data_IF_997521437140
#
_entry.id   IF_997521437140
#
_cell.length_a   1.000
_cell.length_b   1.000
_cell.length_c   1.000
_cell.angle_alpha   90.00
_cell.angle_beta   90.00
_cell.angle_gamma   90.00
#
_symmetry.space_group_name_H-M   'P 1'
#
loop_
_entity.id
_entity.type
_entity.pdbx_description
1 polymer ?
#
# COMPACT_ATOMS: atom_id res chain seq x y z
N UNK A 1 11.44 5.65 -0.83
CA UNK A 1 10.00 6.43 -2.12
C UNK A 1 10.58 7.51 -3.41
N UNK A 2 10.62 6.57 -4.70
CA UNK A 2 12.16 7.20 -5.37
C UNK A 2 11.18 7.21 -6.92
N UNK A 3 10.14 6.47 -6.96
CA UNK A 3 9.65 6.32 -8.29
C UNK A 3 8.20 6.36 -8.55
N UNK A 4 7.42 6.84 -9.42
CA UNK A 4 5.91 6.96 -9.50
C UNK A 4 4.83 7.38 -8.44
N UNK A 5 3.92 7.03 -8.52
CA UNK A 5 3.13 6.89 -7.38
C UNK A 5 3.59 7.50 -5.82
N UNK A 6 4.85 6.97 -5.33
CA UNK A 6 5.30 7.18 -4.23
C UNK A 6 6.06 8.30 -3.86
N UNK A 7 6.45 8.89 -4.64
CA UNK A 7 6.62 10.26 -5.29
C UNK A 7 6.09 11.36 -4.99
N UNK A 8 4.62 10.84 -5.70
CA UNK A 8 3.48 11.65 -5.33
C UNK A 8 2.81 11.85 -4.68
N UNK A 9 2.96 10.68 -3.34
CA UNK A 9 2.62 10.90 -2.14
C UNK A 9 3.47 11.70 -1.33
N UNK A 10 4.77 11.52 -1.59
CA UNK A 10 6.00 12.25 -0.94
C UNK A 10 5.95 13.90 -0.71
N UNK A 11 5.48 14.02 -2.01
CA UNK A 11 5.32 15.78 -2.56
C UNK A 11 3.75 16.45 -1.80
N UNK A 12 2.37 15.25 -2.14
CA UNK A 12 1.66 15.72 -1.55
C UNK A 12 0.93 15.85 0.17
N UNK A 13 1.66 14.69 0.80
CA UNK A 13 1.46 14.35 2.38
C UNK A 13 3.04 14.75 3.28
N UNK A 14 4.45 14.32 2.07
CA UNK A 14 5.52 14.84 3.10
C UNK A 14 5.40 14.23 4.19
N UNK A 15 6.05 14.17 5.28
CA UNK A 15 5.97 13.10 6.58
C UNK A 15 7.22 12.38 6.51
N UNK A 16 7.84 12.15 5.68
CA UNK A 16 9.31 11.30 5.43
C UNK A 16 10.10 10.97 6.92
N UNK A 17 10.44 12.07 7.53
CA UNK A 17 10.83 11.79 9.10
C UNK A 17 10.52 11.17 10.06
N UNK A 18 8.73 11.60 9.99
CA UNK A 18 7.65 10.68 10.86
C UNK A 18 7.28 9.26 10.28
N UNK A 19 7.48 8.99 8.94
CA UNK A 19 7.41 7.85 8.72
C UNK A 19 8.73 7.02 9.05
N UNK A 20 10.25 7.50 9.40
CA UNK A 20 11.30 6.60 9.94
C UNK A 20 10.91 6.81 11.44
N UNK A 21 10.87 7.88 11.74
CA UNK A 21 10.89 7.46 13.22
C UNK A 21 9.96 6.29 13.45
N UNK A 22 8.96 5.91 13.01
CA UNK A 22 7.73 4.53 13.50
C UNK A 22 9.12 3.41 13.17
N UNK A 23 10.25 3.26 12.56
CA UNK A 23 11.13 2.03 12.24
C UNK A 23 10.62 0.65 11.77
N UNK A 24 9.50 0.33 10.89
CA UNK A 24 8.45 -0.30 10.52
C UNK A 24 9.64 -0.78 9.74
N UNK A 25 9.71 -2.32 9.67
CA UNK A 25 10.18 -3.49 8.87
C UNK A 25 9.23 -3.66 7.55
N UNK A 26 10.16 -4.39 6.93
CA UNK A 26 9.54 -5.62 5.77
C UNK A 26 8.65 -6.26 5.98
N UNK A 27 7.32 -6.66 6.09
CA UNK A 27 5.93 -6.72 6.48
C UNK A 27 4.92 -6.08 7.13
N UNK A 28 5.56 -4.69 7.77
CA UNK A 28 4.71 -3.78 8.63
C UNK A 28 3.95 -2.52 7.61
N UNK A 29 2.86 -1.93 7.74
CA UNK A 29 2.73 -0.41 7.72
C UNK A 29 3.02 0.38 8.48
N UNK A 30 3.88 1.90 8.03
CA UNK A 30 3.91 2.52 8.65
C UNK A 30 2.73 3.61 8.22
N UNK A 31 2.23 4.39 9.48
CA UNK A 31 1.03 5.42 9.35
C UNK A 31 1.19 6.86 9.29
N UNK A 32 0.37 7.83 8.39
CA UNK A 32 0.59 8.96 8.19
C UNK A 32 -1.01 9.35 9.13
N UNK A 33 -1.10 10.51 9.71
CA UNK A 33 -2.20 11.22 10.36
C UNK A 33 -2.03 12.31 9.33
N UNK A 34 -3.25 12.78 8.78
CA UNK A 34 -3.56 14.17 7.76
C UNK A 34 -5.12 13.72 7.76
N UNK A 35 -5.02 15.51 7.90
CA UNK A 35 -6.83 15.94 7.76
C UNK A 35 -7.82 14.97 7.83
N UNK A 36 -7.51 14.26 9.44
CA UNK A 36 -8.78 13.06 9.63
C UNK A 36 -8.51 11.59 9.17
N UNK A 37 -7.10 12.23 7.98
CA UNK A 37 -7.32 10.44 6.98
C UNK A 37 -5.71 9.51 7.55
N UNK A 38 -5.96 8.49 7.37
CA UNK A 38 -5.19 7.23 7.61
C UNK A 38 -3.98 7.28 6.39
N UNK A 39 -2.71 7.53 6.46
CA UNK A 39 -2.33 7.38 5.08
C UNK A 39 -1.15 6.13 5.28
N UNK A 40 -0.98 5.09 4.73
CA UNK A 40 -0.70 4.01 5.02
C UNK A 40 0.35 3.74 3.72
N UNK A 41 1.69 3.33 4.50
CA UNK A 41 2.39 2.88 3.78
C UNK A 41 3.13 1.61 3.91
N UNK A 42 2.81 0.49 3.34
CA UNK A 42 3.18 -0.88 3.19
C UNK A 42 4.81 -1.17 2.76
N UNK A 43 5.46 -1.54 4.21
CA UNK A 43 6.33 -2.03 4.22
C UNK A 43 6.74 -3.49 3.46
N UNK A 44 6.99 -3.54 2.18
CA UNK A 44 6.90 -4.43 1.55
C UNK A 44 8.46 -5.07 1.17
N UNK A 45 9.81 -4.85 1.55
CA UNK A 45 11.10 -4.63 1.09
C UNK A 45 12.15 -3.69 1.89
N UNK A 46 13.21 -4.18 2.07
CA UNK A 46 14.66 -3.38 3.20
C UNK A 46 14.58 -2.01 2.22
N UNK A 47 14.75 -2.93 0.90
CA UNK A 47 15.77 -1.91 0.41
C UNK A 47 14.73 -1.47 -1.20
N UNK A 48 14.99 -0.43 -1.74
CA UNK A 48 13.99 -0.10 -3.03
C UNK A 48 14.22 -1.32 -4.12
N UNK A 49 15.57 -1.37 -4.63
CA UNK A 49 16.11 -2.34 -5.46
C UNK A 49 15.87 -3.68 -5.58
N UNK A 50 15.36 -4.23 -3.75
CA UNK A 50 14.97 -5.44 -3.62
C UNK A 50 13.29 -5.76 -4.13
N UNK A 51 13.49 -7.08 -4.94
CA UNK A 51 11.83 -7.25 -5.25
C UNK A 51 11.22 -7.52 -3.80
N UNK A 52 9.85 -7.51 -3.77
CA UNK A 52 8.66 -7.51 -2.97
C UNK A 52 8.21 -9.05 -2.67
N UNK A 53 8.35 -9.69 -1.80
CA UNK A 53 7.65 -11.34 -1.90
C UNK A 53 5.69 -10.84 -1.64
N UNK A 54 5.09 -12.14 -2.31
CA UNK A 54 4.14 -12.15 -1.80
C UNK A 54 3.53 -12.22 -0.20
N UNK A 55 4.81 -13.11 0.65
CA UNK A 55 4.70 -13.37 2.26
C UNK A 55 4.76 -11.41 2.89
N UNK A 56 6.01 -10.99 1.74
CA UNK A 56 6.02 -9.65 3.20
C UNK A 56 4.75 -8.85 2.40
N UNK A 57 3.91 -8.85 1.31
CA UNK A 57 3.01 -7.64 0.95
C UNK A 57 1.96 -8.46 2.09
N UNK A 58 1.91 -9.91 2.35
CA UNK A 58 0.36 -9.74 2.89
C UNK A 58 0.64 -9.61 4.51
N UNK A 59 2.19 -10.21 5.15
CA UNK A 59 1.93 -9.30 6.53
C UNK A 59 1.86 -7.78 6.35
N UNK A 60 2.37 -7.09 5.51
CA UNK A 60 1.93 -5.75 5.59
C UNK A 60 0.48 -5.31 5.57
N UNK A 61 -0.35 -6.36 4.73
CA UNK A 61 -1.44 -5.93 4.40
C UNK A 61 -2.74 -6.29 5.84
N UNK A 62 -1.62 -7.81 6.57
CA UNK A 62 -2.45 -7.88 8.03
C UNK A 62 -2.18 -6.49 9.15
N UNK A 63 -1.19 -6.24 8.84
CA UNK A 63 -0.55 -4.95 9.82
C UNK A 63 -1.58 -4.13 9.82
N UNK A 64 -1.75 -3.78 8.46
CA UNK A 64 -2.48 -2.36 7.97
C UNK A 64 -4.36 -3.18 8.56
N UNK A 65 -4.51 -3.85 8.17
CA UNK A 65 -5.91 -4.50 8.72
C UNK A 65 -5.93 -4.19 10.26
N UNK A 66 -5.28 -4.65 11.09
CA UNK A 66 -5.06 -4.59 12.47
C UNK A 66 -5.01 -3.21 12.96
N UNK A 67 -4.16 -2.11 12.10
CA UNK A 67 -4.49 -0.84 12.38
C UNK A 67 -6.20 0.05 12.13
N UNK A 68 -6.77 -0.82 10.93
CA UNK A 68 -8.22 -0.20 10.67
C UNK A 68 -9.15 -0.37 11.66
N UNK A 69 -9.06 -2.10 11.85
CA UNK A 69 -9.88 -2.07 12.76
C UNK A 69 -9.62 -1.52 14.40
N UNK A 70 -8.20 -1.44 14.98
CA UNK A 70 -8.18 -0.78 16.07
C UNK A 70 -8.87 0.65 15.97
N UNK A 71 -8.97 1.39 14.91
CA UNK A 71 -9.48 3.02 14.79
C UNK A 71 -10.33 3.03 14.00
N UNK A 72 -11.76 2.28 14.09
CA UNK A 72 -12.85 1.87 12.93
C UNK A 72 -12.26 2.78 11.60
N UNK A 73 -11.31 2.18 11.18
CA UNK A 73 -11.40 2.74 9.43
C UNK A 73 -12.65 1.53 8.62
N UNK A 74 -13.59 2.70 8.18
CA UNK A 74 -13.97 1.49 7.07
C UNK A 74 -13.95 1.12 5.70
N UNK A 75 -13.18 2.19 5.52
CA UNK A 75 -13.30 2.80 4.02
C UNK A 75 -11.71 2.47 3.20
N UNK A 76 -11.31 1.88 2.43
CA UNK A 76 -9.89 2.02 2.10
C UNK A 76 -9.57 2.53 0.35
N UNK A 77 -8.71 3.49 0.17
CA UNK A 77 -8.60 3.98 -1.14
C UNK A 77 -7.46 3.51 -1.75
N UNK A 78 -7.21 2.44 -2.75
CA UNK A 78 -5.68 2.66 -3.52
C UNK A 78 -5.99 2.40 -4.80
N UNK A 79 -4.52 2.43 -5.30
CA UNK A 79 -4.40 2.04 -6.73
C UNK A 79 -3.92 0.95 -6.47
N UNK A 80 -3.71 -0.05 -8.13
CA UNK A 80 -3.34 -1.22 -8.01
C UNK A 80 -1.77 -1.60 -7.69
N UNK A 81 -1.33 -2.18 -6.77
CA UNK A 81 -0.57 -2.23 -5.43
C UNK A 81 0.26 -2.99 -6.14
N UNK A 82 1.52 -3.01 -5.81
CA UNK A 82 2.40 -4.36 -6.36
C UNK A 82 2.66 -4.46 -7.77
N UNK A 83 1.85 -4.09 -8.57
CA UNK A 83 2.18 -4.50 -10.17
C UNK A 83 3.06 -2.87 -10.46
N UNK A 84 4.07 -3.24 -11.58
CA UNK A 84 5.12 -1.87 -12.55
C UNK A 84 6.36 -3.02 -11.65
N UNK A 85 6.79 -2.19 -11.45
CA UNK A 85 8.32 -2.37 -11.05
C UNK A 85 8.75 -3.31 -10.05
N UNK A 86 7.51 -3.53 -9.29
CA UNK A 86 7.78 -4.67 -8.26
C UNK A 86 7.47 -5.72 -8.77
N UNK A 87 6.76 -6.05 -9.72
CA UNK A 87 6.68 -7.55 -11.21
C UNK A 87 5.43 -8.28 -10.55
N UNK A 88 4.87 -8.27 -9.22
CA UNK A 88 3.51 -8.97 -8.44
C UNK A 88 2.23 -9.09 -9.76
N UNK A 89 2.21 -10.29 -9.65
CA UNK A 89 0.64 -10.20 -10.67
C UNK A 89 -0.82 -9.26 -9.41
N UNK A 90 -1.78 -8.77 -10.69
CA UNK A 90 -2.33 -8.46 -10.01
C UNK A 90 -3.44 -9.25 -9.79
N UNK A 91 -3.43 -9.91 -10.31
CA UNK A 91 -4.81 -11.15 -10.22
C UNK A 91 -4.38 -12.16 -8.46
N UNK A 92 -3.09 -12.05 -8.33
CA UNK A 92 -2.55 -13.02 -6.87
C UNK A 92 -2.48 -11.58 -5.95
N UNK A 93 -2.58 -10.69 -6.46
CA UNK A 93 -2.49 -9.42 -5.36
C UNK A 93 -4.03 -9.03 -4.29
N UNK A 94 -5.06 -9.13 -5.76
CA UNK A 94 -6.41 -9.06 -5.78
C UNK A 94 -6.62 -10.05 -4.70
N UNK A 95 -6.35 -11.81 -4.82
CA UNK A 95 -6.82 -12.65 -3.87
C UNK A 95 -6.21 -12.51 -2.40
N UNK A 96 -4.83 -11.76 -2.50
CA UNK A 96 -4.46 -11.59 -1.28
C UNK A 96 -5.09 -10.63 -0.66
N UNK A 97 -5.57 -9.43 -0.96
CA UNK A 97 -6.42 -8.26 -0.57
C UNK A 97 -7.94 -8.83 0.05
N UNK A 98 -8.65 -9.89 -0.96
CA UNK A 98 -9.77 -10.57 -0.34
C UNK A 98 -9.78 -11.98 0.54
N UNK A 99 -8.26 -12.04 0.76
CA UNK A 99 -8.46 -13.23 1.97
C UNK A 99 -8.33 -12.35 3.16
N UNK A 100 -7.21 -11.46 2.81
CA UNK A 100 -6.80 -10.29 4.37
C UNK A 100 -8.11 -9.40 4.72
N UNK A 101 -8.58 -9.12 4.06
CA UNK A 101 -9.88 -8.08 4.07
C UNK A 101 -10.95 -8.57 4.30
N UNK A 102 -11.47 -10.18 4.08
CA UNK A 102 -12.57 -11.04 4.32
C UNK A 102 -13.04 -10.80 6.13
N UNK A 103 -14.46 -10.81 5.95
CA UNK A 103 -15.58 -10.71 7.17
C UNK A 103 -14.89 -9.29 8.13
N UNK A 104 -14.17 -8.18 7.48
CA UNK A 104 -13.59 -7.12 8.25
C UNK A 104 -15.06 -6.36 8.28
N UNK A 105 -15.82 -6.02 7.75
CA UNK A 105 -16.65 -5.03 6.98
C UNK A 105 -15.67 -3.72 6.15
N UNK A 106 -14.80 -3.93 5.78
CA UNK A 106 -13.88 -3.08 5.10
C UNK A 106 -13.83 -3.04 4.14
N UNK A 107 -14.55 -2.20 3.44
CA UNK A 107 -14.71 -1.73 1.59
C UNK A 107 -13.53 -0.78 1.22
N UNK A 108 -12.86 -1.79 0.21
CA UNK A 108 -11.65 -1.33 -0.78
C UNK A 108 -12.03 -1.11 -2.11
N UNK A 109 -11.74 0.46 -2.50
CA UNK A 109 -12.00 0.76 -3.42
C UNK A 109 -10.71 1.13 -4.55
N UNK A 110 -10.54 0.46 -5.48
CA UNK A 110 -9.26 0.40 -6.59
C UNK A 110 -9.31 1.04 -7.71
N UNK A 111 -8.31 2.03 -7.63
CA UNK A 111 -8.32 3.13 -8.96
C UNK A 111 -7.35 2.36 -9.77
N UNK A 112 -7.68 2.41 -10.65
CA UNK A 112 -6.79 2.35 -12.25
C UNK A 112 -6.78 3.53 -13.02
N UNK A 113 -5.86 3.95 -13.50
CA UNK A 113 -5.77 4.98 -14.98
C UNK A 113 -6.62 4.30 -16.35
N UNK A 114 -7.54 5.07 -16.84
CA UNK A 114 -7.61 4.13 -18.11
C UNK A 114 -6.30 3.79 -19.10
N UNK A 115 -6.66 2.80 -19.34
CA UNK A 115 -5.77 2.25 -21.14
C UNK A 115 -5.77 3.25 -21.79
N UNK A 116 -4.84 4.35 -21.92
CA UNK A 116 -4.57 4.90 -22.77
C UNK A 116 -3.24 4.31 -23.68
N UNK A 117 -4.13 4.82 -25.37
CA UNK A 117 -2.79 3.92 -26.10
C UNK A 117 -1.23 4.33 -26.67
N UNK A 118 -0.95 5.27 -25.55
CA UNK A 118 0.55 5.83 -25.52
C UNK A 118 1.45 4.85 -25.40
N UNK A 119 0.90 3.74 -24.55
CA UNK A 119 1.76 2.83 -23.89
C UNK A 119 2.45 1.66 -25.00
N UNK A 120 2.38 1.95 -26.35
CA UNK A 120 2.71 0.64 -27.33
C UNK A 120 3.56 1.41 -28.47
N UNK A 121 4.11 2.63 -27.59
CA UNK A 121 5.54 2.13 -28.88
C UNK A 121 6.87 2.44 -28.21
#
# INVERSE_FOLDING_TARGET
>A
MGADTAVLLKQKFGGVSELLKQRKAPGQSAVLLREGHFIYYLVTKQRAFHKPTYTSLLQSLEDMRSHCIQNGVHKLLMPRIGCGLDQLEWTKVAKILEQVFMDTGITITIYSLPWTTASMN
#
